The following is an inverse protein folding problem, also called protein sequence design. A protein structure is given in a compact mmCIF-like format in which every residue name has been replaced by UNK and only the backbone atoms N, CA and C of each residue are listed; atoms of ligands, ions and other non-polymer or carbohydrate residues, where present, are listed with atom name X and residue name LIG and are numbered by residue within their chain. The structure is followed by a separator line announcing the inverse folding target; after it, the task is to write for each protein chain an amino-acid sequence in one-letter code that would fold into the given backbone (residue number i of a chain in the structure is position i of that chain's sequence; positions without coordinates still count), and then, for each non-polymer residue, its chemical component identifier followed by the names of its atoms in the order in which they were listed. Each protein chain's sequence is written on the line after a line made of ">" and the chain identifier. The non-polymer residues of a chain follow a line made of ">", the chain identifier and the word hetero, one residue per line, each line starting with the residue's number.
data_IF_672018767884
#
_entry.id   IF_672018767884
#
_cell.length_a   1.000
_cell.length_b   1.000
_cell.length_c   1.000
_cell.angle_alpha   90.00
_cell.angle_beta   90.00
_cell.angle_gamma   90.00
#
_symmetry.space_group_name_H-M   'P 1'
#
loop_
_entity.id
_entity.type
_entity.pdbx_description
1 polymer ?
#
# COMPACT_ATOMS: atom_id res chain seq x y z
N UNK A 1 8.32 -16.32 6.02
CA UNK A 1 8.16 -15.88 4.41
C UNK A 1 7.61 -13.92 4.97
N UNK A 2 8.73 -13.26 4.01
CA UNK A 2 8.11 -11.98 4.44
C UNK A 2 6.86 -11.43 3.06
N UNK A 3 5.69 -11.61 3.94
CA UNK A 3 4.49 -11.69 2.89
C UNK A 3 4.19 -9.82 2.96
N UNK A 4 4.91 -9.52 1.92
CA UNK A 4 4.57 -8.02 1.11
C UNK A 4 2.97 -7.58 1.31
N UNK A 5 2.54 -6.95 1.76
CA UNK A 5 1.29 -6.16 2.36
C UNK A 5 0.63 -6.33 0.85
N UNK A 6 -0.51 -6.82 0.29
CA UNK A 6 -1.34 -6.56 -1.15
C UNK A 6 -1.29 -5.14 -1.41
N UNK A 7 -1.19 -4.50 -2.51
CA UNK A 7 -1.52 -3.63 -3.40
C UNK A 7 -2.84 -2.54 -2.59
N UNK A 8 -2.69 -1.05 -2.19
CA UNK A 8 -3.81 -0.72 -1.92
C UNK A 8 -5.16 -0.96 -3.04
N UNK A 9 -6.30 -0.98 -2.73
CA UNK A 9 -7.35 -1.26 -3.44
C UNK A 9 -7.55 -2.80 -3.88
N UNK A 10 -6.45 -3.43 -3.95
CA UNK A 10 -6.79 -4.90 -4.40
C UNK A 10 -7.47 -5.68 -3.94
N UNK A 11 -8.13 -6.80 -4.11
CA UNK A 11 -9.49 -8.01 -3.95
C UNK A 11 -8.64 -8.34 -2.45
N UNK A 12 -7.52 -8.92 -2.40
CA UNK A 12 -7.03 -9.57 -1.05
C UNK A 12 -6.48 -8.07 -0.49
N UNK A 13 -6.29 -7.33 -0.61
CA UNK A 13 -6.18 -6.09 0.75
C UNK A 13 -7.63 -5.64 0.91
N UNK A 14 -9.02 -5.93 0.49
CA UNK A 14 -9.82 -5.72 1.34
C UNK A 14 -10.17 -6.47 2.04
N UNK A 15 -9.82 -7.71 1.30
CA UNK A 15 -10.20 -9.30 2.57
C UNK A 15 -9.67 -8.88 3.39
N UNK A 16 -7.81 -8.13 3.51
CA UNK A 16 -7.43 -8.22 4.95
C UNK A 16 -8.30 -6.39 6.00
N UNK A 17 -8.91 -5.82 5.10
CA UNK A 17 -9.38 -4.52 5.77
C UNK A 17 -8.97 -3.69 5.28
N UNK A 18 -8.56 -3.48 4.25
CA UNK A 18 -7.98 -2.01 3.49
C UNK A 18 -9.03 -1.18 3.55
N UNK A 19 -8.89 -0.01 3.49
CA UNK A 19 -9.70 1.67 3.32
C UNK A 19 -9.66 1.99 2.11
N UNK A 20 -8.00 1.70 1.59
CA UNK A 20 -7.80 2.31 0.22
C UNK A 20 -9.14 2.37 -0.93
N UNK A 21 -8.82 3.77 -1.81
CA UNK A 21 -10.15 3.20 -2.89
C UNK A 21 -9.56 2.77 -4.09
N UNK A 22 -10.63 1.87 -4.26
CA UNK A 22 -10.59 1.04 -5.23
C UNK A 22 -10.58 1.19 -7.00
N UNK A 23 -11.47 2.13 -7.22
CA UNK A 23 -11.61 2.36 -8.46
C UNK A 23 -9.72 3.51 -9.44
N UNK A 24 -9.61 4.41 -7.98
CA UNK A 24 -8.24 5.58 -8.02
C UNK A 24 -7.63 4.45 -8.13
N UNK A 25 -6.89 3.37 -7.61
CA UNK A 25 -6.42 2.11 -7.46
C UNK A 25 -6.25 1.11 -8.40
N UNK A 26 -7.26 1.56 -9.42
CA UNK A 26 -7.60 0.37 -10.22
C UNK A 26 -7.41 -0.71 -9.93
N UNK A 27 -8.08 -1.22 -8.82
CA UNK A 27 -7.59 -2.72 -8.30
C UNK A 27 -6.88 -3.30 -7.65
N UNK A 28 -5.29 -2.13 -7.54
CA UNK A 28 -4.36 -2.65 -7.02
C UNK A 28 -3.29 -2.57 -7.99
N UNK A 29 -3.78 -2.31 -9.01
CA UNK A 29 -2.97 -2.07 -10.74
C UNK A 29 -2.24 -0.66 -10.68
N UNK A 30 -2.96 0.66 -9.17
CA UNK A 30 -2.10 1.96 -9.57
C UNK A 30 -2.75 2.94 -10.17
N UNK A 31 -2.54 4.17 -9.70
CA UNK A 31 -3.25 5.00 -10.21
C UNK A 31 -3.69 5.48 -11.60
N UNK A 32 -1.99 4.68 -12.49
CA UNK A 32 -2.38 5.48 -14.12
C UNK A 32 -1.17 5.84 -14.22
N UNK A 33 0.02 6.08 -13.03
CA UNK A 33 1.22 7.19 -13.14
C UNK A 33 1.93 6.41 -12.51
N UNK A 34 2.94 6.25 -12.57
CA UNK A 34 4.43 5.82 -12.12
C UNK A 34 4.79 6.89 -10.66
N UNK A 35 4.99 6.66 -9.57
CA UNK A 35 5.96 7.17 -8.75
C UNK A 35 7.55 8.13 -9.23
N UNK A 36 8.19 8.79 -8.17
CA UNK A 36 9.09 8.93 -8.67
C UNK A 36 10.15 8.02 -8.93
N UNK A 37 10.28 6.49 -8.42
CA UNK A 37 11.23 5.20 -8.31
C UNK A 37 10.87 4.76 -9.64
N UNK A 38 9.69 5.08 -10.76
CA UNK A 38 9.22 4.25 -11.76
C UNK A 38 8.61 2.95 -11.26
N UNK A 39 7.65 3.42 -9.58
CA UNK A 39 6.48 1.79 -9.04
C UNK A 39 5.47 2.32 -9.61
N UNK A 40 4.57 1.88 -9.37
CA UNK A 40 3.27 2.03 -9.36
C UNK A 40 2.46 2.98 -8.15
N UNK A 41 1.98 4.38 -8.61
CA UNK A 41 1.74 5.01 -7.57
C UNK A 41 0.37 4.93 -6.70
N UNK A 42 0.15 4.59 -5.98
CA UNK A 42 -1.21 4.35 -5.26
C UNK A 42 -2.18 5.52 -4.29
N UNK A 43 -3.15 5.86 -4.32
CA UNK A 43 -3.67 7.14 -3.36
C UNK A 43 -3.95 6.27 -2.15
N UNK A 44 -3.53 6.41 -1.11
CA UNK A 44 -3.70 6.20 0.05
C UNK A 44 -4.43 6.85 1.13
N UNK A 45 -5.66 5.92 1.23
CA UNK A 45 -6.65 6.53 2.62
C UNK A 45 -6.18 6.58 4.24
N UNK A 46 -5.93 7.82 4.47
CA UNK A 46 -5.12 7.93 5.77
C UNK A 46 -5.76 7.00 6.80
N UNK A 47 -6.97 6.50 7.29
CA UNK A 47 -7.55 5.84 7.87
C UNK A 47 -7.18 4.39 7.54
N UNK A 48 -6.79 4.09 6.56
CA UNK A 48 -5.98 2.65 6.05
C UNK A 48 -5.47 1.54 7.49
N UNK A 49 -5.79 0.80 7.71
CA UNK A 49 -5.06 0.23 8.85
C UNK A 49 -3.76 -0.72 8.03
N UNK A 50 -3.71 -0.52 6.97
CA UNK A 50 -2.74 -1.57 6.10
C UNK A 50 -1.66 -1.07 5.44
N UNK A 51 -1.76 0.70 4.57
CA UNK A 51 -0.94 0.95 4.09
C UNK A 51 -0.97 2.32 4.67
N UNK A 52 -1.90 2.83 5.43
CA UNK A 52 -1.19 4.39 6.24
C UNK A 52 -0.32 3.79 7.10
N UNK A 53 1.15 3.81 6.51
CA UNK A 53 2.17 3.15 7.45
C UNK A 53 2.63 4.53 8.67
N UNK A 54 1.78 5.42 8.84
CA UNK A 54 2.66 6.27 9.68
C UNK A 54 2.71 5.45 11.23
N UNK A 55 2.07 4.03 11.62
CA UNK A 55 2.30 3.57 12.88
C UNK A 55 3.82 2.40 12.62
N UNK A 56 4.50 2.29 10.95
CA UNK A 56 5.49 1.32 10.67
C UNK A 56 6.78 1.86 10.48
N UNK A 57 6.93 2.67 11.63
CA UNK A 57 8.63 3.34 11.37
C UNK A 57 9.00 2.68 12.94
N UNK A 58 9.50 1.12 12.55
CA UNK A 58 10.03 0.51 13.60
C UNK A 58 10.28 -0.93 13.48
N UNK A 59 11.28 -0.71 12.39
CA UNK A 59 11.77 -2.43 12.15
C UNK A 59 12.83 -1.94 10.79
N UNK A 60 14.06 -0.77 10.96
CA UNK A 60 15.55 -1.30 10.26
C UNK A 60 15.96 -0.59 11.31
N UNK A 61 16.88 -0.82 12.10
CA UNK A 61 17.68 -0.63 13.17
C UNK A 61 19.13 -1.26 12.12
N UNK A 62 19.84 -0.55 11.86
CA UNK A 62 21.23 -0.50 11.86
C UNK A 62 22.18 -2.10 12.18
N UNK A 63 23.34 -2.03 10.80
CA UNK A 63 24.09 -3.06 10.70
C UNK A 63 24.44 -3.93 9.66
N UNK A 64 25.35 -4.19 8.60
CA UNK A 64 26.67 -4.17 9.12
C UNK A 64 26.93 -3.69 7.52
#
# INVERSE_FOLDING_TARGET
>A
MNETAPNPGSNEAIEKGCKCPILDNSHGQGAGWPSSDGNPAFWINEDCPIHNKQNQEGQNDQST
#
